data_IF_210679931944
#
_entry.id   IF_210679931944
#
_cell.length_a   1.000
_cell.length_b   1.000
_cell.length_c   1.000
_cell.angle_alpha   90.00
_cell.angle_beta   90.00
_cell.angle_gamma   90.00
#
_symmetry.space_group_name_H-M   'P 1'
#
loop_
_entity.id
_entity.type
_entity.pdbx_description
1 polymer ?
#
# COMPACT_ATOMS: atom_id res chain seq x y z
N UNK A 1 25.02 -19.09 -12.75
CA UNK A 1 25.75 -19.35 -11.20
C UNK A 1 25.03 -20.08 -10.81
N UNK A 2 25.35 -21.34 -9.84
CA UNK A 2 24.19 -22.15 -9.17
C UNK A 2 23.64 -21.23 -8.14
N UNK A 3 22.76 -21.57 -7.48
CA UNK A 3 21.95 -21.15 -6.63
C UNK A 3 22.14 -21.51 -5.56
N UNK A 4 22.76 -20.76 -5.12
CA UNK A 4 23.40 -21.60 -3.59
C UNK A 4 21.80 -21.65 -2.24
N UNK A 5 21.90 -23.14 -2.23
CA UNK A 5 20.73 -23.25 -1.77
C UNK A 5 20.27 -22.78 -0.23
N UNK A 6 19.53 -21.94 -0.50
CA UNK A 6 19.48 -20.74 0.83
C UNK A 6 18.14 -21.59 1.67
N UNK A 7 18.41 -22.15 2.91
CA UNK A 7 17.97 -23.15 3.65
C UNK A 7 17.38 -21.46 4.65
N UNK A 8 15.85 -21.42 4.80
CA UNK A 8 15.30 -20.42 5.46
C UNK A 8 15.76 -21.06 6.70
N UNK A 9 15.80 -20.15 8.09
CA UNK A 9 15.85 -20.34 9.32
C UNK A 9 14.08 -20.94 9.48
N UNK A 10 13.95 -21.98 10.40
CA UNK A 10 12.41 -23.01 10.02
C UNK A 10 11.74 -21.81 11.61
N UNK A 11 11.02 -20.78 10.82
CA UNK A 11 10.11 -20.53 12.41
C UNK A 11 9.53 -21.77 13.36
N UNK A 12 10.56 -22.11 14.38
CA UNK A 12 9.44 -23.34 15.07
C UNK A 12 7.98 -23.29 15.54
N UNK A 13 7.53 -22.07 15.92
CA UNK A 13 6.58 -21.70 16.08
C UNK A 13 5.43 -22.33 15.54
N UNK A 14 4.00 -22.92 16.01
CA UNK A 14 2.85 -23.22 15.78
C UNK A 14 2.24 -22.33 14.56
N UNK A 15 1.52 -22.73 13.48
CA UNK A 15 0.73 -22.01 12.72
C UNK A 15 -0.48 -22.14 13.68
N UNK A 16 -1.05 -20.84 14.03
CA UNK A 16 -1.67 -20.81 15.15
C UNK A 16 -3.55 -21.20 14.49
N UNK A 17 -4.20 -21.27 15.07
CA UNK A 17 -6.05 -21.23 14.62
C UNK A 17 -6.57 -19.96 13.53
N UNK A 18 -5.93 -18.87 14.55
CA UNK A 18 -5.60 -17.54 14.16
C UNK A 18 -5.44 -17.34 12.97
N UNK A 19 -4.31 -17.50 12.56
CA UNK A 19 -3.39 -17.35 11.09
C UNK A 19 -4.22 -18.58 10.33
N UNK A 20 -4.81 -19.84 10.47
CA UNK A 20 -5.34 -20.99 9.72
C UNK A 20 -6.84 -20.14 9.41
N UNK A 21 -7.53 -19.49 10.54
CA UNK A 21 -9.02 -18.58 10.07
C UNK A 21 -9.15 -17.50 9.13
N UNK A 22 -7.74 -16.69 8.95
CA UNK A 22 -7.29 -15.65 8.46
C UNK A 22 -6.97 -16.37 6.89
N UNK A 23 -6.74 -16.84 6.58
CA UNK A 23 -5.87 -17.92 5.75
C UNK A 23 -7.51 -18.14 4.60
N UNK A 24 -8.41 -19.14 5.62
CA UNK A 24 -9.55 -19.45 5.15
C UNK A 24 -10.85 -18.55 5.29
N UNK A 25 -10.45 -17.16 5.26
CA UNK A 25 -11.84 -15.94 5.48
C UNK A 25 -13.01 -16.35 4.56
N UNK A 26 -14.34 -17.09 5.16
CA UNK A 26 -14.92 -16.82 4.23
C UNK A 26 -16.04 -15.87 5.16
N UNK A 27 -15.91 -14.93 5.59
CA UNK A 27 -16.76 -14.40 6.51
C UNK A 27 -18.15 -13.69 5.60
N UNK A 28 -19.22 -13.67 5.81
CA UNK A 28 -20.63 -13.75 5.12
C UNK A 28 -21.26 -12.97 5.69
N UNK A 29 -21.24 -11.63 5.55
CA UNK A 29 -21.59 -10.07 6.07
C UNK A 29 -23.36 -10.33 5.57
N UNK A 30 -24.11 -10.04 6.76
CA UNK A 30 -26.08 -9.93 6.62
C UNK A 30 -26.26 -9.04 5.16
N UNK A 31 -27.37 -8.85 4.72
CA UNK A 31 -27.17 -7.74 3.16
C UNK A 31 -27.87 -6.83 3.88
N UNK A 32 -28.25 -6.65 5.34
CA UNK A 32 -28.98 -5.33 6.16
C UNK A 32 -27.28 -4.70 6.54
N UNK A 33 -26.37 -5.17 6.91
CA UNK A 33 -25.24 -4.38 7.19
C UNK A 33 -24.17 -4.25 6.27
N UNK A 34 -24.39 -5.01 5.09
CA UNK A 34 -23.98 -4.68 3.45
C UNK A 34 -24.26 -3.17 3.34
N UNK A 35 -25.66 -2.73 3.33
CA UNK A 35 -26.70 -1.80 3.00
C UNK A 35 -26.02 -0.74 4.15
N UNK A 36 -26.08 -0.72 4.89
CA UNK A 36 -25.64 0.47 6.04
C UNK A 36 -24.49 1.03 5.92
N UNK A 37 -23.72 -0.29 5.71
CA UNK A 37 -21.92 -0.03 5.12
C UNK A 37 -22.02 0.39 4.01
N UNK A 38 -22.56 0.38 3.08
CA UNK A 38 -22.70 1.27 1.83
C UNK A 38 -23.33 2.66 1.34
N UNK A 39 -24.42 2.63 2.85
CA UNK A 39 -25.11 3.70 3.01
C UNK A 39 -24.01 4.92 3.53
N UNK A 40 -23.47 4.48 4.02
CA UNK A 40 -21.86 5.20 5.23
C UNK A 40 -20.99 5.84 4.02
N UNK A 41 -20.87 4.46 2.84
CA UNK A 41 -19.97 4.88 1.73
C UNK A 41 -20.35 5.87 0.32
N UNK A 42 -21.72 6.52 0.81
CA UNK A 42 -22.55 6.98 0.16
C UNK A 42 -23.52 7.18 -0.77
N UNK A 43 -23.65 5.52 -0.90
CA UNK A 43 -24.59 4.72 -2.14
C UNK A 43 -25.48 5.15 -2.57
N UNK A 44 -26.39 5.49 -1.17
CA UNK A 44 -27.61 5.58 -0.99
C UNK A 44 -27.97 6.96 -1.77
N UNK A 45 -27.25 8.45 -2.11
CA UNK A 45 -26.94 9.63 -3.17
C UNK A 45 -27.33 9.02 -4.74
N UNK A 46 -27.09 7.94 -4.59
CA UNK A 46 -27.08 7.58 -6.50
C UNK A 46 -27.87 6.72 -6.89
N UNK A 47 -29.29 6.32 -7.56
CA UNK A 47 -30.16 5.50 -8.00
C UNK A 47 -29.25 4.37 -8.25
N UNK A 48 -29.61 3.37 -8.09
CA UNK A 48 -29.59 2.77 -8.76
C UNK A 48 -29.32 2.19 -10.40
N UNK A 49 -29.96 3.01 -11.14
CA UNK A 49 -29.77 2.63 -12.58
C UNK A 49 -30.04 4.09 -13.11
N UNK A 50 -29.22 4.63 -14.07
CA UNK A 50 -29.37 5.91 -14.66
C UNK A 50 -29.50 5.50 -16.14
N UNK A 51 -30.85 5.49 -16.33
CA UNK A 51 -31.21 5.38 -18.02
C UNK A 51 -31.26 4.25 -18.61
N UNK A 52 -31.55 2.86 -17.55
CA UNK A 52 -31.70 1.65 -17.98
C UNK A 52 -30.32 0.74 -17.61
N UNK A 53 -29.08 2.28 -17.42
CA UNK A 53 -27.67 1.21 -17.01
C UNK A 53 -27.41 1.68 -15.48
N UNK A 54 -26.68 0.52 -15.32
CA UNK A 54 -26.03 0.53 -13.50
C UNK A 54 -25.24 1.98 -13.55
N UNK A 55 -25.37 2.62 -12.34
CA UNK A 55 -25.28 3.83 -12.21
C UNK A 55 -23.19 4.18 -11.78
N UNK A 56 -22.44 4.82 -12.42
CA UNK A 56 -21.32 4.92 -12.29
C UNK A 56 -21.05 5.19 -10.71
N UNK A 57 -20.24 4.36 -10.24
CA UNK A 57 -19.65 4.77 -8.73
C UNK A 57 -18.77 5.22 -8.83
N UNK A 58 -18.08 5.86 -9.44
CA UNK A 58 -16.07 5.90 -9.57
C UNK A 58 -15.93 7.35 -8.58
N UNK A 59 -17.06 8.23 -7.76
CA UNK A 59 -16.87 9.25 -7.25
C UNK A 59 -17.57 8.71 -5.86
N UNK A 60 -17.89 7.40 -5.17
CA UNK A 60 -18.02 6.65 -3.73
C UNK A 60 -16.90 6.24 -3.36
N UNK A 61 -16.68 5.82 -2.15
CA UNK A 61 -15.94 5.21 -1.29
C UNK A 61 -15.60 3.68 -1.79
N UNK A 62 -15.07 2.93 -1.69
CA UNK A 62 -15.47 1.04 -1.50
C UNK A 62 -15.63 0.45 -0.22
N UNK A 63 -17.19 -0.23 -0.41
CA UNK A 63 -17.64 -0.56 0.93
C UNK A 63 -16.58 -1.67 1.71
N UNK A 64 -15.74 -2.34 0.65
CA UNK A 64 -14.50 -2.61 1.13
C UNK A 64 -13.93 -2.14 2.31
N UNK A 65 -12.90 -1.54 1.71
CA UNK A 65 -12.67 -0.46 2.23
C UNK A 65 -13.10 0.51 3.70
N UNK A 66 -14.69 0.59 3.44
CA UNK A 66 -15.21 1.25 5.00
C UNK A 66 -15.22 -0.19 5.45
N UNK A 67 -15.86 -1.43 5.48
CA UNK A 67 -15.85 -2.38 6.11
C UNK A 67 -14.46 -2.58 6.97
N UNK A 68 -13.05 -2.87 6.29
CA UNK A 68 -11.86 -2.83 6.86
C UNK A 68 -11.66 -2.11 7.83
N UNK A 69 -11.77 -1.11 7.82
CA UNK A 69 -11.67 0.77 8.39
C UNK A 69 -12.88 0.69 9.53
N UNK A 70 -13.67 -0.14 9.82
CA UNK A 70 -14.76 -0.22 10.23
C UNK A 70 -14.30 -1.25 11.47
N UNK A 71 -13.73 -2.36 11.02
CA UNK A 71 -12.95 -3.52 11.80
C UNK A 71 -11.49 -2.78 12.60
N UNK A 72 -10.97 -2.36 11.90
CA UNK A 72 -9.53 -1.81 12.32
C UNK A 72 -9.97 -0.99 13.56
N UNK A 73 -10.80 -0.07 13.58
CA UNK A 73 -11.01 1.11 14.39
C UNK A 73 -11.43 0.33 15.74
N UNK A 74 -12.32 -0.69 15.43
CA UNK A 74 -13.37 -1.50 16.87
C UNK A 74 -12.01 -2.87 17.12
N UNK A 75 -11.66 -3.52 16.38
CA UNK A 75 -10.27 -4.12 17.07
C UNK A 75 -9.17 -3.59 17.93
N UNK A 76 -8.95 -2.67 17.27
CA UNK A 76 -7.64 -2.07 18.51
C UNK A 76 -8.36 -1.39 19.73
N UNK A 77 -9.54 -1.25 19.97
CA UNK A 77 -10.54 -1.43 21.11
C UNK A 77 -10.69 -2.50 21.98
N UNK A 78 -10.65 -3.74 21.70
CA UNK A 78 -11.11 -4.81 22.37
C UNK A 78 -9.77 -5.60 22.33
N UNK A 79 -8.80 -5.65 21.10
CA UNK A 79 -7.45 -6.49 21.82
C UNK A 79 -6.84 -5.49 23.76
N UNK A 80 -6.62 -6.85 24.30
CA UNK A 80 -5.70 -6.54 25.13
C UNK A 80 -4.30 -6.48 25.19
N UNK A 81 -3.83 -5.09 25.17
CA UNK A 81 -2.77 -4.35 25.33
C UNK A 81 -2.24 -4.55 24.11
N UNK A 82 -2.66 -4.29 22.87
CA UNK A 82 -2.10 -4.11 21.76
C UNK A 82 -0.74 -3.25 21.89
N UNK A 83 -0.19 -3.88 20.60
CA UNK A 83 1.21 -3.06 20.55
C UNK A 83 1.06 -1.74 19.70
N UNK A 84 1.83 -1.00 19.90
CA UNK A 84 1.54 1.02 19.98
C UNK A 84 1.45 1.22 18.28
N UNK A 85 2.19 0.25 17.49
CA UNK A 85 1.55 0.39 15.88
C UNK A 85 0.26 0.29 15.83
N UNK A 86 -1.09 -0.82 16.43
CA UNK A 86 -2.19 -1.06 16.39
C UNK A 86 -2.93 -0.40 17.47
N UNK A 87 -2.71 0.17 18.13
CA UNK A 87 -3.18 1.27 18.94
C UNK A 87 -3.32 2.56 18.26
N UNK A 88 -2.26 2.67 17.37
CA UNK A 88 -2.44 4.25 16.66
C UNK A 88 -2.89 4.26 15.21
N UNK A 89 -3.06 2.40 14.88
CA UNK A 89 -3.50 2.33 13.34
C UNK A 89 -5.28 2.13 13.91
N UNK A 90 -5.58 1.68 15.06
CA UNK A 90 -7.16 1.91 15.05
C UNK A 90 -7.41 3.58 15.21
N UNK A 91 -6.74 4.40 15.97
CA UNK A 91 -7.12 5.67 16.19
C UNK A 91 -7.38 6.39 14.98
N UNK A 92 -6.50 6.33 14.02
CA UNK A 92 -6.21 6.57 12.51
C UNK A 92 -7.47 6.17 12.12
N UNK A 93 -7.79 4.39 11.92
CA UNK A 93 -8.93 4.25 11.47
C UNK A 93 -10.31 4.87 11.96
N UNK A 94 -10.35 4.79 13.40
CA UNK A 94 -11.42 5.92 13.97
C UNK A 94 -11.73 7.24 13.18
N UNK A 95 -10.67 8.10 13.17
CA UNK A 95 -10.44 9.23 12.41
C UNK A 95 -10.92 9.36 11.07
N UNK A 96 -10.43 8.49 10.40
CA UNK A 96 -10.80 8.63 8.91
C UNK A 96 -11.84 7.76 9.03
N UNK A 97 -12.65 7.11 9.53
CA UNK A 97 -14.22 6.49 9.16
C UNK A 97 -14.93 7.74 9.81
N UNK A 98 -14.84 8.34 11.21
CA UNK A 98 -15.42 9.95 11.33
C UNK A 98 -15.86 10.97 10.19
N UNK A 99 -14.48 11.07 9.64
CA UNK A 99 -14.59 12.30 8.63
C UNK A 99 -15.34 11.72 7.49
N UNK A 100 -15.06 10.18 6.78
CA UNK A 100 -16.08 9.48 5.93
C UNK A 100 -17.69 10.07 6.18
N UNK A 101 -17.76 9.28 7.23
CA UNK A 101 -19.60 9.92 7.94
C UNK A 101 -19.43 11.12 7.98
N UNK A 102 -18.76 12.40 8.45
CA UNK A 102 -19.12 13.51 8.13
C UNK A 102 -19.15 14.28 6.90
N UNK A 103 -18.91 13.38 5.43
CA UNK A 103 -18.66 13.82 4.10
C UNK A 103 -17.74 14.61 4.27
N UNK A 104 -16.47 14.78 4.97
CA UNK A 104 -15.53 14.78 4.54
C UNK A 104 -14.37 14.12 3.57
N UNK A 105 -15.02 13.94 2.22
CA UNK A 105 -13.92 13.42 1.53
C UNK A 105 -14.89 14.17 -0.07
N UNK A 106 -13.48 13.91 -0.95
CA UNK A 106 -13.10 14.44 -2.42
C UNK A 106 -13.38 13.53 -3.40
N UNK A 107 -13.57 13.82 -4.22
CA UNK A 107 -14.18 13.25 -5.28
C UNK A 107 -12.72 13.37 -6.16
N UNK A 108 -12.34 12.28 -6.88
CA UNK A 108 -11.29 12.42 -8.23
C UNK A 108 -10.88 13.85 -9.13
N UNK A 109 -12.15 13.99 -9.20
CA UNK A 109 -12.44 15.25 -10.41
C UNK A 109 -12.20 16.74 -9.43
N UNK A 110 -12.69 16.91 -8.16
CA UNK A 110 -12.67 17.39 -7.36
C UNK A 110 -10.80 17.57 -7.19
N UNK A 111 -9.87 17.12 -6.63
CA UNK A 111 -8.70 17.04 -6.66
C UNK A 111 -7.82 17.20 -8.22
N UNK A 112 -8.37 16.36 -8.97
CA UNK A 112 -7.98 17.28 -10.61
C UNK A 112 -8.00 18.14 -10.71
N UNK A 113 -8.98 19.48 -10.39
CA UNK A 113 -9.15 20.57 -10.78
C UNK A 113 -8.69 21.13 -9.92
N UNK A 114 -8.08 20.92 -8.40
CA UNK A 114 -6.82 21.73 -7.59
C UNK A 114 -5.79 21.62 -8.08
N UNK A 115 -4.99 20.39 -8.43
CA UNK A 115 -3.83 20.22 -8.82
C UNK A 115 -3.03 20.45 -10.21
N UNK A 116 -1.84 21.52 -9.77
CA UNK A 116 -1.06 22.11 -11.11
C UNK A 116 -1.20 21.40 -12.12
N UNK A 117 -0.62 21.53 -13.09
CA UNK A 117 -0.36 21.03 -14.88
C UNK A 117 0.63 19.72 -14.68
N UNK A 118 0.91 19.02 -13.79
CA UNK A 118 2.21 18.03 -13.53
C UNK A 118 0.97 16.90 -13.55
N UNK A 119 1.80 15.76 -13.51
CA UNK A 119 1.36 14.28 -13.80
C UNK A 119 1.37 13.81 -12.12
N UNK A 120 0.31 13.53 -12.21
CA UNK A 120 0.16 13.28 -10.26
C UNK A 120 -0.58 11.70 -9.84
N UNK A 121 0.18 10.96 -9.46
CA UNK A 121 -0.47 9.46 -9.25
C UNK A 121 -0.66 9.10 -7.90
N UNK A 122 -2.00 8.47 -7.93
CA UNK A 122 -2.08 7.74 -6.41
C UNK A 122 -2.08 6.43 -6.87
N UNK A 123 -1.68 5.66 -5.45
CA UNK A 123 -1.39 4.08 -5.60
C UNK A 123 -2.03 3.80 -4.29
N UNK A 124 -3.27 3.06 -4.42
CA UNK A 124 -4.29 2.40 -3.99
C UNK A 124 -3.38 1.14 -3.17
N UNK A 125 -2.77 1.69 -2.06
CA UNK A 125 -2.35 0.33 -0.73
C UNK A 125 -3.25 -0.78 -0.46
N UNK A 126 -2.80 -1.42 -0.65
CA UNK A 126 -2.81 -3.23 0.16
C UNK A 126 -2.66 -3.10 1.39
N UNK A 127 -3.40 -3.91 2.59
CA UNK A 127 -2.30 -3.87 3.78
C UNK A 127 -1.07 -4.17 3.93
N UNK A 128 -0.25 -4.19 4.62
CA UNK A 128 1.08 -4.60 4.69
C UNK A 128 1.48 -6.10 4.20
N UNK A 129 2.02 -6.46 3.85
CA UNK A 129 2.41 -7.77 3.31
C UNK A 129 3.62 -8.03 3.23
N UNK A 130 4.45 -8.93 3.78
CA UNK A 130 6.16 -9.18 3.37
C UNK A 130 6.01 -9.97 1.73
N UNK A 131 7.37 -9.20 1.43
CA UNK A 131 7.76 -8.93 0.07
C UNK A 131 9.21 -10.25 0.31
N UNK A 132 9.40 -11.35 -0.55
CA UNK A 132 10.63 -12.21 -1.48
C UNK A 132 10.82 -12.97 0.36
N UNK A 133 12.51 -13.02 0.34
CA UNK A 133 12.50 -14.22 1.41
C UNK A 133 12.44 -13.94 3.11
N UNK A 134 12.01 -12.35 3.34
CA UNK A 134 11.24 -11.67 4.44
C UNK A 134 10.25 -12.94 4.42
N UNK A 135 9.24 -13.06 3.57
CA UNK A 135 7.95 -14.94 3.47
C UNK A 135 8.64 -16.11 4.71
N UNK A 136 9.86 -16.29 4.44
CA UNK A 136 10.17 -17.88 4.52
C UNK A 136 10.69 -17.30 5.76
N UNK A 137 11.28 -16.73 6.62
CA UNK A 137 11.57 -16.23 7.74
C UNK A 137 10.75 -16.46 8.56
N UNK A 138 9.17 -15.77 8.51
CA UNK A 138 8.22 -15.54 9.03
C UNK A 138 7.16 -16.80 9.27
N UNK A 139 7.33 -17.58 8.28
CA UNK A 139 6.67 -18.16 7.86
C UNK A 139 6.60 -19.84 8.82
N UNK A 140 5.10 -20.51 9.86
CA UNK A 140 5.05 -20.82 10.69
C UNK A 140 5.64 -22.36 10.06
N UNK A 141 6.21 -23.38 11.31
CA UNK A 141 6.53 -24.33 10.41
C UNK A 141 5.44 -25.51 9.93
N UNK A 142 4.29 -25.13 9.80
CA UNK A 142 2.97 -25.87 9.08
C UNK A 142 2.14 -24.85 8.64
N UNK A 143 2.72 -23.67 8.05
CA UNK A 143 2.04 -23.04 7.57
C UNK A 143 1.25 -23.41 5.93
N UNK A 144 2.38 -24.24 5.13
CA UNK A 144 1.82 -25.26 3.95
C UNK A 144 -0.16 -26.15 4.16
N UNK A 145 -0.14 -26.51 5.59
CA UNK A 145 -1.20 -26.91 5.70
C UNK A 145 -2.65 -25.70 5.49
N UNK A 146 -2.19 -24.47 6.11
CA UNK A 146 -3.32 -23.29 5.45
C UNK A 146 -3.74 -23.47 4.22
N UNK A 147 -3.04 -23.93 2.92
CA UNK A 147 -3.45 -23.81 1.65
C UNK A 147 -4.69 -24.92 1.42
N UNK A 148 -5.42 -24.73 0.29
CA UNK A 148 -6.03 -26.00 -0.48
C UNK A 148 -5.45 -26.74 -1.16
N UNK A 149 -6.03 -27.88 -1.92
CA UNK A 149 -5.09 -28.67 -2.60
C UNK A 149 -5.13 -27.78 -4.05
N UNK A 150 -6.19 -27.17 -4.75
CA UNK A 150 -6.33 -26.18 -5.05
C UNK A 150 -4.87 -25.38 -5.73
N UNK A 151 -4.70 -24.82 -4.32
CA UNK A 151 -3.50 -23.40 -4.05
C UNK A 151 -1.67 -23.91 -4.01
N UNK A 152 -1.66 -25.55 -3.64
CA UNK A 152 -0.47 -26.11 -3.75
C UNK A 152 0.14 -25.78 -4.90
N UNK A 153 1.29 -25.09 -4.87
CA UNK A 153 2.46 -25.22 -6.21
C UNK A 153 3.27 -26.39 -6.13
N UNK A 154 4.17 -26.31 -6.79
CA UNK A 154 5.65 -26.86 -6.81
C UNK A 154 6.39 -26.50 -5.57
N UNK A 155 6.57 -27.29 -4.46
CA UNK A 155 7.50 -26.76 -3.36
C UNK A 155 8.81 -26.64 -3.59
N UNK A 156 9.17 -26.98 -4.98
CA UNK A 156 10.67 -26.56 -5.49
C UNK A 156 10.60 -24.89 -5.82
N UNK A 157 9.63 -24.51 -6.14
CA UNK A 157 10.03 -23.23 -6.66
C UNK A 157 10.60 -22.06 -5.86
N UNK A 158 10.66 -20.86 -6.56
CA UNK A 158 11.89 -19.73 -6.19
C UNK A 158 10.89 -18.83 -5.12
N UNK A 159 11.89 -18.52 -3.74
CA UNK A 159 10.79 -17.55 -2.89
C UNK A 159 9.99 -16.75 -3.04
N UNK A 160 10.34 -16.26 -4.52
CA UNK A 160 9.33 -15.50 -5.14
C UNK A 160 8.47 -15.79 -6.08
N UNK A 161 8.09 -17.21 -5.57
CA UNK A 161 6.71 -18.40 -6.02
C UNK A 161 5.09 -17.76 -5.67
N UNK A 162 4.68 -17.97 -6.56
CA UNK A 162 3.15 -18.39 -6.43
C UNK A 162 3.04 -18.40 -4.50
N UNK A 163 3.54 -19.51 -4.41
CA UNK A 163 3.17 -20.22 -3.18
C UNK A 163 3.83 -19.37 -2.09
N UNK A 164 4.64 -19.10 -2.02
CA UNK A 164 5.03 -17.75 -0.86
C UNK A 164 4.67 -16.65 -0.86
N UNK A 165 4.05 -16.67 -2.23
CA UNK A 165 3.74 -15.04 -2.10
C UNK A 165 2.16 -15.33 -1.18
N UNK A 166 1.02 -16.03 -1.31
CA UNK A 166 0.20 -16.61 -1.15
C UNK A 166 0.25 -16.27 0.34
N UNK A 167 1.46 -17.10 0.69
CA UNK A 167 1.18 -17.56 2.40
C UNK A 167 1.83 -16.44 3.44
N UNK A 168 2.84 -15.73 2.46
CA UNK A 168 3.09 -14.32 2.72
C UNK A 168 1.69 -13.36 3.16
N UNK A 169 0.96 -13.27 2.51
CA UNK A 169 -0.24 -12.60 2.06
C UNK A 169 -1.18 -12.83 3.39
N UNK A 170 -1.63 -14.07 3.37
CA UNK A 170 -2.48 -14.87 4.48
C UNK A 170 -2.55 -15.10 5.62
N UNK A 171 -0.87 -15.76 5.91
CA UNK A 171 -0.94 -15.84 7.20
C UNK A 171 0.16 -15.25 8.09
N UNK A 172 1.30 -14.20 7.23
CA UNK A 172 2.12 -13.73 8.08
C UNK A 172 1.51 -12.34 8.36
N UNK A 173 2.06 -11.78 9.41
CA UNK A 173 1.88 -10.24 10.02
C UNK A 173 3.02 -9.59 9.59
N UNK A 174 3.08 -8.61 8.94
CA UNK A 174 3.87 -7.75 8.40
C UNK A 174 4.21 -6.52 8.67
N UNK A 175 3.25 -6.09 9.86
CA UNK A 175 3.60 -4.74 10.96
C UNK A 175 5.16 -4.64 11.29
N UNK A 176 5.40 -5.51 11.75
CA UNK A 176 6.85 -5.49 12.71
C UNK A 176 8.16 -5.55 11.45
N UNK A 177 8.98 -4.74 10.91
CA UNK A 177 9.79 -5.04 10.50
C UNK A 177 11.03 -5.58 10.91
N UNK A 178 11.10 -5.09 12.19
CA UNK A 178 12.58 -5.19 12.97
C UNK A 178 12.63 -5.96 13.43
N UNK A 179 12.13 -7.08 13.82
CA UNK A 179 12.40 -8.82 14.07
C UNK A 179 12.72 -9.29 13.22
N UNK A 180 12.28 -8.65 11.19
CA UNK A 180 13.38 -9.50 10.49
C UNK A 180 15.09 -9.46 10.14
N UNK A 181 15.61 -10.07 10.23
CA UNK A 181 16.88 -9.68 9.66
C UNK A 181 17.13 -9.61 8.11
N UNK A 182 17.81 -8.11 8.07
CA UNK A 182 17.89 -7.44 6.52
C UNK A 182 19.11 -8.18 5.64
N UNK A 183 19.93 -8.70 6.56
CA UNK A 183 21.20 -9.01 5.80
C UNK A 183 21.31 -10.87 5.66
N UNK A 184 20.90 -11.55 4.60
CA UNK A 184 20.31 -13.10 4.74
C UNK A 184 21.71 -14.00 4.42
N UNK A 185 22.29 -14.89 5.05
CA UNK A 185 23.54 -15.78 4.64
C UNK A 185 23.09 -16.59 3.04
N UNK A 186 23.42 -15.84 2.03
CA UNK A 186 22.48 -17.35 1.00
C UNK A 186 21.70 -15.95 -0.20
N UNK A 187 21.54 -15.10 0.26
CA UNK A 187 20.65 -14.03 -0.23
C UNK A 187 21.37 -12.93 -1.39
N UNK A 188 21.57 -13.21 -2.53
CA UNK A 188 22.12 -11.89 -2.81
C UNK A 188 20.93 -10.59 -2.91
N UNK A 189 21.79 -9.55 -2.05
CA UNK A 189 20.96 -8.65 -1.31
C UNK A 189 21.99 -7.39 -2.47
N UNK A 190 22.93 -7.50 -2.87
CA UNK A 190 24.24 -6.39 -3.73
C UNK A 190 24.00 -5.90 -5.30
N UNK A 191 22.87 -6.79 -5.46
CA UNK A 191 22.89 -6.71 -6.95
C UNK A 191 21.18 -6.21 -7.76
N UNK A 192 20.20 -6.96 -6.54
CA UNK A 192 19.57 -6.51 -7.11
C UNK A 192 17.69 -6.23 -5.78
N UNK A 193 17.35 -4.75 -6.46
CA UNK A 193 16.58 -4.00 -5.59
C UNK A 193 15.46 -5.02 -4.96
N UNK A 194 15.04 -5.73 -5.81
CA UNK A 194 14.00 -6.62 -5.38
C UNK A 194 13.88 -7.46 -3.66
N UNK A 195 15.56 -7.41 -3.73
CA UNK A 195 15.67 -7.47 -2.38
C UNK A 195 16.20 -6.98 -1.25
N UNK A 196 15.71 -5.38 -1.97
CA UNK A 196 16.48 -3.80 -0.65
C UNK A 196 14.95 -3.70 -0.21
N UNK A 197 13.84 -4.29 0.19
CA UNK A 197 12.78 -4.13 0.81
C UNK A 197 11.82 -5.06 1.29
N UNK A 198 11.54 -5.39 2.79
CA UNK A 198 11.13 -6.06 3.42
C UNK A 198 9.53 -6.36 3.24
N UNK A 199 8.40 -5.16 2.88
CA UNK A 199 7.67 -5.19 2.54
C UNK A 199 6.78 -4.79 1.34
N UNK A 200 5.80 -4.74 1.13
CA UNK A 200 4.59 -3.65 0.14
C UNK A 200 3.60 -3.74 0.97
N UNK A 201 2.86 -2.66 0.47
CA UNK A 201 1.49 -2.00 1.34
C UNK A 201 1.91 -1.32 2.05
N UNK A 202 0.13 -0.73 3.10
CA UNK A 202 0.63 0.71 4.31
C UNK A 202 -0.33 0.52 5.06
N UNK A 203 0.33 0.07 6.46
CA UNK A 203 -0.49 0.92 7.63
C UNK A 203 -0.90 2.08 7.75
N UNK A 204 -2.35 2.59 7.92
CA UNK A 204 -2.66 3.68 8.24
C UNK A 204 -1.54 3.91 9.54
N UNK A 205 -0.75 3.31 10.58
CA UNK A 205 0.06 3.94 11.29
C UNK A 205 1.39 3.86 10.68
N UNK A 206 1.45 3.48 9.68
CA UNK A 206 3.13 3.80 8.77
C UNK A 206 3.70 4.96 9.16
N UNK A 207 4.70 5.02 8.98
CA UNK A 207 5.57 6.68 8.60
C UNK A 207 5.85 6.41 7.23
N UNK A 208 6.19 7.74 6.77
CA UNK A 208 6.42 8.03 5.41
C UNK A 208 8.16 7.41 4.91
N UNK A 209 8.66 6.51 5.94
CA UNK A 209 9.87 6.19 5.35
C UNK A 209 9.40 4.95 5.02
N UNK A 210 8.97 4.24 5.72
CA UNK A 210 7.83 2.78 5.81
C UNK A 210 6.81 2.39 4.05
N UNK A 211 6.33 3.50 4.00
CA UNK A 211 5.28 4.59 2.99
C UNK A 211 6.29 4.53 1.88
N UNK A 212 7.64 4.98 1.44
CA UNK A 212 7.78 5.25 0.52
C UNK A 212 9.04 3.53 0.12
N UNK A 213 9.03 2.96 1.19
CA UNK A 213 9.92 1.65 0.61
C UNK A 213 9.16 1.19 -0.17
N UNK A 214 7.78 1.05 0.82
CA UNK A 214 6.37 -0.18 -0.23
C UNK A 214 6.69 0.74 -1.59
N UNK A 215 6.15 1.95 -1.44
CA UNK A 215 5.68 3.00 -2.81
C UNK A 215 6.66 2.78 -3.45
N UNK A 216 8.32 2.80 -3.43
CA UNK A 216 9.30 3.07 -4.72
C UNK A 216 8.90 1.81 -5.54
N UNK A 217 8.29 0.72 -5.27
CA UNK A 217 8.45 -0.59 -6.47
C UNK A 217 8.04 -0.37 -7.95
N UNK A 218 7.83 -1.49 -8.70
CA UNK A 218 7.90 -1.47 -9.82
C UNK A 218 5.85 -1.32 -10.39
N UNK A 219 6.31 -0.05 -11.25
CA UNK A 219 4.69 0.43 -11.27
C UNK A 219 4.54 0.41 -12.96
N UNK A 220 3.43 0.85 -13.40
CA UNK A 220 2.72 0.68 -14.66
C UNK A 220 2.65 2.09 -14.35
N UNK A 221 3.84 3.09 -14.35
CA UNK A 221 3.57 4.74 -14.94
C UNK A 221 4.51 5.19 -15.92
N UNK A 222 4.29 6.57 -16.17
CA UNK A 222 5.04 6.75 -17.13
C UNK A 222 6.43 7.79 -16.34
N UNK A 223 7.41 7.86 -17.39
CA UNK A 223 8.77 8.39 -16.57
C UNK A 223 8.33 9.88 -16.26
N UNK A 224 7.55 10.46 -16.63
CA UNK A 224 7.21 11.99 -16.24
C UNK A 224 6.33 12.14 -15.32
N UNK A 225 5.98 10.97 -14.54
CA UNK A 225 5.53 11.22 -13.74
C UNK A 225 6.05 12.00 -12.29
N UNK A 226 5.69 12.81 -11.59
CA UNK A 226 6.29 13.93 -10.47
C UNK A 226 5.82 13.88 -9.53
N UNK A 227 4.84 13.61 -9.07
CA UNK A 227 4.23 12.78 -8.09
C UNK A 227 3.43 11.51 -7.70
N UNK A 228 3.87 11.26 -6.43
CA UNK A 228 3.41 9.52 -5.88
C UNK A 228 2.86 10.11 -4.64
N UNK A 229 1.35 9.30 -4.59
CA UNK A 229 0.45 9.83 -3.86
C UNK A 229 -0.64 8.16 -2.79
N UNK A 230 0.54 7.26 -2.11
CA UNK A 230 -0.05 6.58 -1.56
C UNK A 230 -1.19 6.41 -0.57
N UNK A 231 -2.18 5.66 -1.11
CA UNK A 231 -3.46 6.12 -0.10
C UNK A 231 -3.88 4.90 0.44
N UNK A 232 -4.61 4.39 1.71
CA UNK A 232 -5.16 3.42 2.15
C UNK A 232 -6.18 3.73 2.46
N UNK A 233 -7.64 2.86 2.28
CA UNK A 233 -9.00 3.27 2.37
C UNK A 233 -9.56 4.54 1.67
N UNK A 234 -8.80 4.99 0.81
CA UNK A 234 -8.93 6.43 0.40
C UNK A 234 -7.69 7.70 0.78
N UNK A 235 -7.66 6.93 2.37
CA UNK A 235 -7.06 8.14 2.73
C UNK A 235 -5.21 8.32 2.24
N UNK A 236 -5.16 9.85 2.15
CA UNK A 236 -3.50 9.79 1.79
C UNK A 236 -2.46 11.00 2.05
N UNK A 237 -1.86 9.90 3.57
CA UNK A 237 -1.03 10.67 4.42
C UNK A 237 -0.11 11.24 3.80
N UNK A 238 0.70 10.86 2.83
CA UNK A 238 2.13 11.25 2.11
C UNK A 238 2.00 11.85 0.88
N UNK A 239 2.88 12.73 0.21
CA UNK A 239 3.28 13.01 -1.03
C UNK A 239 4.32 12.91 -1.24
N UNK A 240 5.23 12.40 -2.60
CA UNK A 240 6.07 11.82 -2.82
C UNK A 240 6.57 12.70 -3.95
N UNK A 241 7.31 13.44 -4.12
CA UNK A 241 8.00 14.38 -5.03
C UNK A 241 8.69 13.15 -5.82
N UNK A 242 8.95 12.69 -6.99
CA UNK A 242 10.33 11.89 -7.88
C UNK A 242 11.02 13.05 -8.89
N UNK A 243 12.24 13.33 -8.53
CA UNK A 243 12.70 14.62 -9.66
C UNK A 243 13.16 13.90 -11.01
N UNK A 244 13.44 14.75 -11.98
CA UNK A 244 14.02 14.09 -13.25
C UNK A 244 14.59 13.40 -13.13
N UNK A 245 14.40 12.26 -13.99
CA UNK A 245 15.57 11.11 -14.37
C UNK A 245 15.70 10.15 -13.00
N UNK A 246 15.10 10.56 -11.94
CA UNK A 246 15.20 9.01 -11.16
C UNK A 246 14.12 7.91 -11.04
N UNK A 247 13.57 8.00 -12.39
CA UNK A 247 12.44 6.81 -12.72
C UNK A 247 13.43 5.83 -13.55
N UNK A 248 13.80 4.49 -12.94
CA UNK A 248 14.55 3.76 -13.58
C UNK A 248 13.73 3.00 -14.56
N UNK A 249 13.77 2.66 -15.17
CA UNK A 249 13.07 1.91 -16.44
C UNK A 249 13.52 0.15 -16.49
N UNK A 250 12.60 -0.57 -15.95
CA UNK A 250 12.51 -2.07 -16.22
C UNK A 250 12.03 -2.59 -17.14
N UNK A 251 12.32 -3.37 -18.32
CA UNK A 251 11.70 -4.14 -19.15
C UNK A 251 11.13 -5.58 -18.91
N UNK A 252 9.96 -5.91 -18.88
CA UNK A 252 9.23 -7.58 -18.67
C UNK A 252 9.42 -8.19 -19.87
N UNK A 253 9.26 -9.67 -19.83
CA UNK A 253 8.77 -10.03 -20.77
C UNK A 253 7.42 -9.82 -21.32
N UNK A 254 7.33 -9.54 -22.66
CA UNK A 254 5.73 -8.78 -23.11
C UNK A 254 5.92 -7.39 -23.55
N UNK A 255 6.75 -6.65 -23.03
CA UNK A 255 7.09 -5.30 -23.74
C UNK A 255 6.27 -4.48 -23.04
N UNK A 256 5.62 -4.70 -21.58
CA UNK A 256 5.36 -3.76 -20.54
C UNK A 256 6.28 -3.06 -19.18
N UNK A 257 6.94 -1.90 -19.70
CA UNK A 257 7.47 -1.44 -19.28
C UNK A 257 7.49 -1.29 -17.49
N UNK A 258 8.29 -1.62 -16.28
CA UNK A 258 7.90 -0.96 -15.08
C UNK A 258 8.99 -0.09 -14.55
N UNK A 259 8.47 1.07 -13.50
CA UNK A 259 9.46 2.09 -13.38
C UNK A 259 9.22 1.97 -11.97
N UNK A 260 10.46 2.10 -11.06
CA UNK A 260 11.19 2.04 -9.82
C UNK A 260 11.81 3.51 -9.63
N UNK A 261 11.41 4.08 -8.43
CA UNK A 261 11.81 5.79 -8.28
C UNK A 261 12.93 5.20 -7.30
N UNK A 262 14.09 5.15 -7.88
CA UNK A 262 15.54 4.83 -7.14
C UNK A 262 15.52 6.52 -6.20
N UNK A 263 15.09 7.57 -6.10
CA UNK A 263 15.22 8.34 -5.65
C UNK A 263 13.91 9.32 -5.61
N UNK A 264 13.44 9.92 -4.05
CA UNK A 264 12.61 10.67 -3.84
C UNK A 264 12.42 11.87 -2.88
N UNK A 265 11.48 12.93 -2.90
CA UNK A 265 11.52 13.27 -2.12
C UNK A 265 10.26 13.21 -0.88
N UNK A 266 9.87 13.09 0.49
CA UNK A 266 8.62 13.50 1.11
C UNK A 266 8.67 14.69 1.48
N UNK A 267 7.65 15.42 0.84
CA UNK A 267 6.90 16.71 0.73
C UNK A 267 6.64 16.78 2.09
N UNK A 268 7.12 17.82 3.19
CA UNK A 268 6.74 18.07 4.53
C UNK A 268 6.13 19.39 4.53
N UNK A 269 4.44 19.26 4.49
CA UNK A 269 3.48 20.17 4.58
C UNK A 269 3.67 20.95 5.52
N UNK A 270 3.68 20.64 6.58
CA UNK A 270 3.81 21.30 7.77
C UNK A 270 4.88 22.15 8.06
N UNK A 271 6.28 21.49 7.87
CA UNK A 271 7.68 22.72 8.03
C UNK A 271 7.40 23.25 6.48
N UNK A 272 6.99 23.12 5.68
CA UNK A 272 7.66 23.44 4.47
C UNK A 272 9.31 23.16 3.58
N UNK A 273 9.40 21.46 4.28
CA UNK A 273 10.64 21.33 3.63
C UNK A 273 10.41 20.28 2.88
N UNK A 274 11.54 19.87 2.29
CA UNK A 274 11.96 18.65 1.58
C UNK A 274 12.54 17.63 2.51
N UNK A 275 12.12 16.11 2.53
CA UNK A 275 13.23 15.45 3.15
C UNK A 275 13.61 14.33 2.02
N UNK A 276 15.03 14.66 1.44
CA UNK A 276 15.63 13.37 0.74
C UNK A 276 15.34 12.38 1.14
N UNK A 277 14.86 11.48 0.56
CA UNK A 277 14.53 9.68 -0.04
C UNK A 277 15.61 9.32 -0.49
N UNK A 278 16.66 8.86 0.02
CA UNK A 278 18.10 8.52 -0.07
C UNK A 278 18.20 6.73 -0.89
N UNK A 279 19.24 6.18 -0.34
CA UNK A 279 19.34 4.29 -1.02
C UNK A 279 18.80 4.19 -0.05
N UNK A 280 18.01 2.81 0.05
CA UNK A 280 17.75 1.91 1.03
C UNK A 280 18.72 0.99 2.08
N UNK A 281 18.76 1.29 3.13
CA UNK A 281 20.09 1.24 4.02
C UNK A 281 19.59 -0.63 4.61
N UNK A 282 20.85 -1.19 4.55
CA UNK A 282 20.40 -2.72 5.18
C UNK A 282 20.51 -2.82 6.57
N UNK A 283 21.01 -1.89 7.32
CA UNK A 283 21.50 -1.53 9.22
C UNK A 283 19.98 -1.10 9.43
N UNK A 284 19.03 -0.51 8.43
CA UNK A 284 17.74 -0.28 8.99
C UNK A 284 16.56 -0.55 8.12
N UNK A 285 16.30 -1.77 8.31
CA UNK A 285 15.02 -2.92 7.53
C UNK A 285 15.12 -2.56 5.98
N UNK A 286 16.19 -2.02 5.51
CA UNK A 286 15.83 -1.50 3.77
C UNK A 286 14.87 -0.14 3.91
N UNK A 287 14.76 0.51 4.11
CA UNK A 287 14.16 1.91 4.94
C UNK A 287 15.15 3.20 4.09
N UNK A 288 15.01 3.95 3.95
CA UNK A 288 15.27 4.50 2.72
C UNK A 288 16.19 5.26 3.54
N UNK A 289 17.81 6.01 3.51
CA UNK A 289 18.17 7.18 4.15
C UNK A 289 18.05 8.43 4.00
N UNK A 290 18.01 9.26 5.28
CA UNK A 290 17.18 10.68 5.00
C UNK A 290 17.99 12.02 5.43
N UNK A 291 17.85 12.49 4.40
CA UNK A 291 18.34 14.30 4.97
C UNK A 291 17.37 15.33 4.50
N UNK A 292 17.28 16.57 5.35
CA UNK A 292 16.85 17.70 4.19
C UNK A 292 17.36 18.19 3.24
N UNK A 293 16.44 18.24 2.13
CA UNK A 293 17.32 18.51 0.76
C UNK A 293 17.75 19.95 1.22
N UNK A 294 18.66 20.25 0.60
CA UNK A 294 19.49 22.22 0.18
C UNK A 294 18.42 22.68 -0.35
N UNK A 295 17.36 22.41 -1.03
CA UNK A 295 16.56 23.07 -1.56
C UNK A 295 15.02 23.01 -1.23
N UNK A 296 14.66 24.13 -0.81
CA UNK A 296 13.02 24.30 -0.37
C UNK A 296 11.98 23.42 -1.05
N UNK A 297 10.80 23.25 -0.98
CA UNK A 297 9.89 22.71 -1.65
C UNK A 297 9.55 23.85 -2.62
N UNK A 298 9.06 23.74 -3.78
CA UNK A 298 8.35 24.99 -5.03
C UNK A 298 7.24 25.06 -4.57
N UNK A 299 6.68 26.36 -5.20
CA UNK A 299 5.53 26.89 -4.88
C UNK A 299 4.55 25.49 -5.95
N UNK A 300 4.75 25.30 -6.83
CA UNK A 300 4.12 23.82 -7.27
C UNK A 300 4.12 22.06 -6.47
N UNK A 301 5.44 21.79 -5.61
CA UNK A 301 5.53 21.22 -4.76
C UNK A 301 4.43 21.56 -4.06
N UNK A 302 4.47 22.42 -2.77
CA UNK A 302 3.18 22.92 -2.16
C UNK A 302 1.54 23.14 -2.33
N UNK A 303 1.51 23.31 -3.82
CA UNK A 303 0.20 23.12 -4.03
C UNK A 303 -0.54 22.05 -4.81
N UNK A 304 0.72 20.28 -4.93
CA UNK A 304 0.51 19.21 -4.96
C UNK A 304 0.08 18.96 -3.24
N UNK A 305 0.71 19.15 -2.65
CA UNK A 305 0.72 18.77 -1.30
C UNK A 305 -0.44 19.07 -0.63
N UNK A 306 -0.72 20.06 -0.56
CA UNK A 306 -2.28 21.16 -0.28
C UNK A 306 -3.34 20.50 -0.70
N UNK A 307 -3.18 19.49 -1.96
CA UNK A 307 -4.26 19.13 -2.52
C UNK A 307 -4.80 17.88 -2.06
N UNK A 308 -3.57 17.35 -1.46
CA UNK A 308 -3.99 16.09 -1.51
C UNK A 308 -3.35 15.23 -0.24
N UNK A 309 -2.50 16.15 0.48
CA UNK A 309 -2.19 15.09 2.09
C UNK A 309 -3.40 15.37 2.64
N UNK A 310 -3.25 14.52 3.39
CA UNK A 310 -4.30 14.03 4.50
C UNK A 310 -6.24 13.97 4.25
N UNK A 311 -6.20 14.14 2.92
CA UNK A 311 -7.45 14.21 2.34
C UNK A 311 -8.04 12.43 2.32
N UNK A 312 -9.10 12.53 1.86
CA UNK A 312 -9.86 11.27 1.41
C UNK A 312 -10.63 11.29 0.52
N UNK A 313 -9.63 10.82 -0.53
CA UNK A 313 -10.09 10.85 -2.13
C UNK A 313 -11.10 9.23 -2.29
N UNK A 314 -12.06 8.96 -2.60
CA UNK A 314 -13.04 8.49 -2.74
C UNK A 314 -12.71 8.22 -4.40
N UNK A 315 -11.82 7.01 -4.15
CA UNK A 315 -11.47 6.05 -5.83
C UNK A 315 -12.41 5.47 -6.26
N UNK A 316 -13.13 5.41 -5.89
CA UNK A 316 -14.74 4.60 -6.66
C UNK A 316 -14.62 2.76 -6.32
N UNK A 317 -15.35 1.91 -5.62
CA UNK A 317 -15.62 0.59 -6.07
C UNK A 317 -15.68 -0.34 -7.44
N UNK A 318 -14.89 0.53 -8.44
CA UNK A 318 -15.02 0.02 -9.68
C UNK A 318 -13.28 0.08 -9.73
N UNK A 319 -12.45 0.53 -9.27
CA UNK A 319 -11.41 0.46 -9.74
C UNK A 319 -10.59 0.24 -9.26
N UNK A 320 -10.39 -1.30 -10.09
CA UNK A 320 -9.30 -2.64 -9.55
C UNK A 320 -7.87 -1.96 -9.94
N UNK A 321 -7.64 -0.98 -10.43
CA UNK A 321 -6.46 -1.27 -11.00
C UNK A 321 -5.35 0.05 -9.62
N UNK A 322 -4.45 -0.66 -9.53
CA UNK A 322 -3.77 -0.03 -7.68
C UNK A 322 -3.33 1.66 -8.27
N UNK A 323 -2.84 2.34 -9.35
CA UNK A 323 -2.19 3.42 -9.93
C UNK A 323 -3.40 3.86 -10.72
N UNK A 324 -3.80 4.91 -9.82
CA UNK A 324 -4.74 5.99 -10.42
C UNK A 324 -4.29 7.17 -10.42
N UNK A 325 -4.59 8.07 -12.02
CA UNK A 325 -3.98 9.22 -11.86
C UNK A 325 -5.27 10.15 -11.59
N UNK A 326 -4.81 10.90 -11.09
CA UNK A 326 -5.34 12.27 -10.19
C UNK A 326 -5.08 13.49 -11.23
N UNK A 327 -3.59 13.36 -11.71
CA UNK A 327 -3.64 14.63 -12.66
C UNK A 327 -2.85 13.53 -13.95
N UNK A 328 -3.05 14.34 -14.85
CA UNK A 328 -1.91 13.87 -16.09
C UNK A 328 -1.35 15.48 -17.40
N UNK A 329 0.43 15.83 -17.03
CA UNK A 329 0.22 16.71 -17.69
C UNK A 329 0.07 17.22 -19.23
N UNK A 330 -0.79 18.14 -19.41
CA UNK A 330 -1.35 18.50 -21.29
C UNK A 330 -2.32 17.83 -21.03
N UNK A 331 -3.40 17.32 -20.40
CA UNK A 331 -4.42 16.51 -20.52
C UNK A 331 -5.41 16.81 -19.69
N UNK A 332 -6.77 16.89 -19.38
CA UNK A 332 -8.11 17.06 -18.83
C UNK A 332 -8.72 15.82 -19.03
N UNK A 333 -8.02 15.12 -18.02
CA UNK A 333 -9.21 13.53 -17.18
C UNK A 333 -10.42 13.62 -17.56
N UNK A 334 -10.92 14.64 -17.06
CA UNK A 334 -12.82 14.62 -16.71
C UNK A 334 -13.64 16.22 -18.04
#
# INVERSE_FOLDING_TARGET
MPAHDYHPPVNDVPLTAAQLQGARNRVTLSSDLMRRAATLAGYDRYPAFEDGHATSLTDVMDVGDVLELMLTAQLGQLEINPPGNRKQEGKLAAEVLRRIAQGDIVTRRQIHDELPPETVVLFRMGAPRLWSYSIDQRLPKDAHLAMSDKERGDPSEPITGPTTAWLGERVVDAVDLSSLPTQVPGIPWESDDSYRRLRLGMSLADDYLQVWSSARGHWSVSADTRYIVPSRFGYCPFVFKIPPGAWRRESFEHGRDRYIAERGYFIDLENEWLVELGEPDPNNQWLPTTRFADEAPTERDLQVARAVSEKIIAVGAGQKNPIIRLRQKGRRLF
#
